data_IF_295089397537
#
_entry.id   IF_295089397537
#
_cell.length_a   1.000
_cell.length_b   1.000
_cell.length_c   1.000
_cell.angle_alpha   90.00
_cell.angle_beta   90.00
_cell.angle_gamma   90.00
#
_symmetry.space_group_name_H-M   'P 1'
#
loop_
_entity.id
_entity.type
_entity.pdbx_description
1 polymer ?
#
# COMPACT_ATOMS: atom_id res chain seq x y z
N UNK A 1 9.41 27.07 18.33
CA UNK A 1 8.05 26.73 17.65
C UNK A 1 6.87 26.20 19.19
N UNK A 2 6.03 27.16 18.78
CA UNK A 2 5.23 26.73 20.17
C UNK A 2 4.07 25.85 19.94
N UNK A 3 4.47 24.56 19.72
CA UNK A 3 3.76 23.39 19.59
C UNK A 3 3.40 22.84 20.98
N UNK A 4 2.67 22.30 21.22
CA UNK A 4 1.87 22.14 22.43
C UNK A 4 1.62 20.47 22.44
N UNK A 5 2.25 19.65 22.11
CA UNK A 5 1.95 17.97 21.90
C UNK A 5 2.05 17.81 20.68
N UNK A 6 0.72 18.12 19.98
CA UNK A 6 0.28 17.95 18.82
C UNK A 6 -0.22 18.81 18.35
N UNK A 7 -0.59 18.55 16.58
CA UNK A 7 -0.63 19.66 15.92
C UNK A 7 -1.64 19.40 14.49
N UNK A 8 -2.31 19.84 14.19
CA UNK A 8 -3.52 19.57 13.06
C UNK A 8 -1.93 20.06 11.64
N UNK A 9 -1.98 19.25 11.04
CA UNK A 9 -0.73 19.24 9.42
C UNK A 9 -1.83 20.09 8.48
N UNK A 10 -0.67 20.82 7.86
CA UNK A 10 -1.37 22.04 6.27
C UNK A 10 -2.09 21.51 5.63
N UNK A 11 -2.48 19.52 5.62
CA UNK A 11 -3.26 19.13 4.82
C UNK A 11 -4.46 18.99 5.32
N UNK A 12 -4.66 19.67 6.59
CA UNK A 12 -5.91 19.65 7.24
C UNK A 12 -6.54 18.61 7.88
N UNK A 13 -5.82 17.41 7.47
CA UNK A 13 -6.44 16.55 8.39
C UNK A 13 -5.46 15.42 9.19
N UNK A 14 -4.11 15.32 9.20
CA UNK A 14 -3.06 14.75 9.68
C UNK A 14 -2.78 15.20 10.80
N UNK A 15 -2.72 14.52 11.89
CA UNK A 15 -2.49 14.91 13.17
C UNK A 15 -1.03 14.31 13.47
N UNK A 16 -0.31 15.38 13.58
CA UNK A 16 1.36 15.28 14.10
C UNK A 16 1.46 15.49 15.48
N UNK A 17 2.71 14.77 15.98
CA UNK A 17 3.37 14.64 16.91
C UNK A 17 4.53 16.27 17.31
N UNK A 18 4.07 17.08 18.14
CA UNK A 18 5.51 17.87 18.26
C UNK A 18 7.03 17.12 18.51
N UNK A 19 7.93 17.89 17.96
CA UNK A 19 9.48 17.10 18.36
C UNK A 19 9.59 16.33 19.23
N UNK A 20 9.43 17.57 20.42
CA UNK A 20 9.81 16.84 21.98
C UNK A 20 8.40 15.98 22.76
N UNK A 21 7.78 16.00 21.44
CA UNK A 21 6.47 14.29 22.31
C UNK A 21 6.89 13.19 22.27
N UNK A 22 6.39 12.68 23.41
CA UNK A 22 7.18 10.98 23.44
C UNK A 22 5.93 10.48 24.06
N UNK A 23 5.61 8.91 23.25
CA UNK A 23 4.25 8.46 23.95
C UNK A 23 3.75 8.34 25.34
N UNK A 24 2.71 8.61 24.73
CA UNK A 24 1.76 9.12 26.00
C UNK A 24 1.22 9.85 26.39
N UNK A 25 2.12 11.14 26.36
CA UNK A 25 1.47 12.54 25.79
C UNK A 25 0.07 12.85 25.35
N UNK A 26 -0.33 13.76 25.34
CA UNK A 26 -1.83 13.93 25.18
C UNK A 26 -1.67 15.34 24.85
N UNK A 27 -2.47 16.07 23.68
CA UNK A 27 -3.26 17.07 22.83
C UNK A 27 -4.36 17.37 22.55
N UNK A 28 -5.07 18.11 22.98
CA UNK A 28 -6.60 18.77 22.42
C UNK A 28 -6.41 19.39 20.86
N UNK A 29 -7.07 18.60 19.95
CA UNK A 29 -7.17 19.72 18.33
C UNK A 29 -8.76 19.77 18.31
N UNK A 30 -9.29 20.24 18.08
CA UNK A 30 -11.03 20.74 18.19
C UNK A 30 -11.93 20.31 19.21
N UNK A 31 -11.14 20.03 20.46
CA UNK A 31 -12.03 19.20 21.69
C UNK A 31 -11.78 17.88 21.20
N UNK A 32 -11.16 17.13 20.77
CA UNK A 32 -11.00 15.57 21.03
C UNK A 32 -9.27 15.52 21.17
N UNK A 33 -9.51 14.64 22.29
CA UNK A 33 -7.82 14.55 22.98
C UNK A 33 -7.41 13.23 22.06
N UNK A 34 -5.89 14.00 21.64
CA UNK A 34 -5.22 12.89 20.90
C UNK A 34 -4.08 12.23 21.65
N UNK A 35 -4.06 10.87 21.59
CA UNK A 35 -2.75 10.28 22.47
C UNK A 35 -1.42 10.23 21.20
N UNK A 36 -0.35 10.32 21.64
CA UNK A 36 0.97 10.34 20.82
C UNK A 36 1.26 8.61 21.45
N UNK A 37 1.47 7.87 20.40
CA UNK A 37 1.90 6.78 20.40
C UNK A 37 2.96 6.32 19.76
N UNK A 38 3.66 5.14 20.56
CA UNK A 38 4.82 4.49 19.74
C UNK A 38 4.48 2.89 19.32
N UNK A 39 5.56 2.65 18.49
CA UNK A 39 4.80 1.07 17.63
C UNK A 39 4.46 0.02 19.04
N UNK A 40 5.15 0.05 20.33
CA UNK A 40 4.76 -0.96 20.72
C UNK A 40 3.51 -0.77 21.48
N UNK A 41 3.12 0.91 21.64
CA UNK A 41 1.48 1.34 22.53
C UNK A 41 0.75 0.80 21.22
N UNK A 42 1.38 1.14 20.33
CA UNK A 42 0.41 1.01 19.12
C UNK A 42 -0.39 -0.06 18.86
N UNK A 43 0.60 -1.52 18.76
CA UNK A 43 0.42 -2.84 18.91
C UNK A 43 -0.23 -3.52 20.03
N UNK A 44 -0.07 -3.14 21.34
CA UNK A 44 -0.94 -3.35 22.33
C UNK A 44 -2.01 -3.30 22.91
N UNK A 45 -2.53 -2.00 21.77
CA UNK A 45 -3.87 -1.09 21.34
C UNK A 45 -4.65 -1.82 21.44
N UNK A 46 -3.97 -2.20 19.31
CA UNK A 46 -4.67 -2.91 18.62
C UNK A 46 -5.02 -4.53 19.16
N UNK A 47 -3.97 -5.42 20.11
CA UNK A 47 -4.59 -6.34 20.37
C UNK A 47 -5.73 -6.83 21.83
N UNK A 48 -5.74 -5.15 22.28
CA UNK A 48 -7.11 -5.04 23.30
C UNK A 48 -8.69 -4.60 22.33
N UNK A 49 -8.19 -4.53 21.22
CA UNK A 49 -9.04 -3.77 20.40
C UNK A 49 -9.50 -2.43 20.85
N UNK A 50 -8.85 -1.69 20.98
CA UNK A 50 -8.94 -0.04 21.63
C UNK A 50 -9.09 0.87 20.84
N UNK A 51 -9.78 1.70 20.86
CA UNK A 51 -10.23 3.25 19.66
C UNK A 51 -8.90 3.44 19.46
N UNK A 52 -8.90 3.70 18.31
CA UNK A 52 -7.28 3.73 17.55
C UNK A 52 -7.51 5.16 16.87
N UNK A 53 -8.82 5.57 16.55
CA UNK A 53 -9.44 6.86 15.35
C UNK A 53 -8.48 8.26 16.60
N UNK A 54 -8.32 8.46 17.47
CA UNK A 54 -7.47 9.47 18.26
C UNK A 54 -5.68 9.09 18.77
N UNK A 55 -5.36 8.29 18.14
CA UNK A 55 -3.98 8.63 18.21
C UNK A 55 -3.17 9.05 17.19
N UNK A 56 -1.79 9.56 17.63
CA UNK A 56 -1.09 10.02 16.49
C UNK A 56 0.08 9.27 16.40
N UNK A 57 0.51 8.60 15.48
CA UNK A 57 1.44 7.83 15.33
C UNK A 57 2.60 8.38 14.21
N UNK A 58 2.84 9.46 15.19
CA UNK A 58 4.05 10.00 14.57
C UNK A 58 5.73 9.47 15.02
N UNK A 59 5.37 8.49 15.92
CA UNK A 59 6.40 7.91 16.55
C UNK A 59 6.82 6.65 16.18
N UNK A 60 6.03 6.29 14.97
CA UNK A 60 6.10 5.08 14.34
C UNK A 60 6.59 4.86 13.15
N UNK A 61 7.98 3.84 13.27
CA UNK A 61 8.13 4.00 11.70
C UNK A 61 8.26 2.23 11.34
N UNK A 62 7.79 1.07 12.11
CA UNK A 62 7.29 0.12 11.22
C UNK A 62 5.91 0.05 11.67
N UNK A 63 4.89 -0.49 10.53
CA UNK A 63 3.48 -0.60 10.61
C UNK A 63 3.29 -2.19 9.87
N UNK A 64 4.79 -3.12 9.80
CA UNK A 64 4.55 -4.08 9.08
C UNK A 64 3.77 -5.22 9.85
N UNK A 65 2.49 -5.78 9.23
CA UNK A 65 1.38 -6.76 9.96
C UNK A 65 0.57 -6.55 10.81
N UNK A 66 0.36 -4.87 10.66
CA UNK A 66 -0.37 -4.21 12.45
C UNK A 66 -1.39 -4.48 12.23
N UNK A 67 -2.03 -5.18 11.12
CA UNK A 67 -3.78 -5.48 11.27
C UNK A 67 -3.78 -6.84 10.63
N UNK A 68 -2.91 -7.94 10.48
CA UNK A 68 -2.69 -8.40 9.74
C UNK A 68 -3.97 -9.61 10.59
N UNK A 69 -4.77 -10.57 9.77
CA UNK A 69 -5.78 -11.43 10.49
C UNK A 69 -6.82 -10.56 11.27
N UNK A 70 -7.11 -9.47 11.02
CA UNK A 70 -7.69 -8.75 11.81
C UNK A 70 -9.19 -8.30 11.04
N UNK A 71 -9.68 -10.12 10.28
CA UNK A 71 -10.87 -9.33 9.73
C UNK A 71 -12.01 -8.79 9.79
N UNK A 72 -12.20 -8.31 11.02
CA UNK A 72 -13.02 -7.08 11.14
C UNK A 72 -12.68 -5.48 11.31
N UNK A 73 -11.12 -5.58 11.85
CA UNK A 73 -10.85 -3.87 11.83
C UNK A 73 -11.47 -3.03 10.35
N UNK A 74 -12.10 -2.26 10.37
CA UNK A 74 -12.37 -1.35 9.57
C UNK A 74 -12.69 0.33 10.48
N UNK A 75 -11.83 0.67 11.69
CA UNK A 75 -12.00 2.10 12.31
C UNK A 75 -11.28 3.32 11.19
N UNK A 76 -11.56 4.12 11.59
CA UNK A 76 -10.90 5.63 10.53
C UNK A 76 -10.08 5.43 11.23
N UNK A 77 -9.02 5.45 10.47
CA UNK A 77 -7.68 5.88 10.90
C UNK A 77 -6.73 6.93 9.85
N UNK A 78 -8.06 7.81 9.33
CA UNK A 78 -7.19 8.62 8.15
C UNK A 78 -6.47 10.15 8.51
N UNK A 79 -6.67 10.19 9.84
CA UNK A 79 -6.04 11.18 10.72
C UNK A 79 -4.27 10.48 11.22
N UNK A 80 -4.03 9.61 10.94
CA UNK A 80 -2.77 9.23 11.15
C UNK A 80 -1.34 9.30 10.91
N UNK A 81 -0.33 10.27 11.23
CA UNK A 81 0.73 10.21 10.34
C UNK A 81 1.59 9.09 9.87
N UNK A 82 1.52 8.94 9.10
CA UNK A 82 3.10 7.75 8.93
C UNK A 82 4.09 8.39 8.13
N UNK A 83 4.35 9.49 7.73
CA UNK A 83 5.62 9.92 7.35
C UNK A 83 6.82 9.64 7.51
N UNK A 84 7.13 9.20 8.72
CA UNK A 84 8.02 8.43 9.45
C UNK A 84 8.56 6.62 9.10
N UNK A 85 7.48 6.42 8.54
CA UNK A 85 7.03 4.99 8.34
C UNK A 85 7.92 4.58 6.94
N UNK A 86 8.64 3.15 7.70
CA UNK A 86 9.67 2.82 5.96
C UNK A 86 9.20 1.66 6.03
N UNK A 87 8.27 0.71 6.21
CA UNK A 87 7.76 -0.31 5.77
C UNK A 87 6.23 -0.43 6.42
N UNK A 88 5.48 -1.37 5.29
CA UNK A 88 4.27 -1.72 5.31
C UNK A 88 3.58 -3.02 5.15
N UNK A 89 4.99 -3.68 5.18
CA UNK A 89 4.68 -5.35 5.02
C UNK A 89 3.43 -5.58 5.50
N UNK A 90 2.64 -6.31 4.92
CA UNK A 90 1.03 -7.08 5.56
C UNK A 90 0.31 -6.35 6.24
N UNK A 91 0.63 -4.64 6.31
CA UNK A 91 -0.12 -4.06 7.30
C UNK A 91 -1.99 -4.58 7.77
N UNK A 92 -2.32 -4.66 6.44
CA UNK A 92 -4.03 -4.74 6.42
C UNK A 92 -3.94 -6.20 5.26
N UNK A 93 -3.24 -7.40 5.86
CA UNK A 93 -3.20 -8.58 5.33
C UNK A 93 -3.90 -9.56 5.64
N UNK A 94 -4.97 -9.95 5.58
CA UNK A 94 -6.90 -10.95 5.66
C UNK A 94 -7.18 -9.92 6.26
N UNK A 95 -7.09 -8.38 6.03
CA UNK A 95 -7.62 -7.37 6.90
C UNK A 95 -9.34 -7.32 6.06
N UNK A 96 -9.97 -8.53 6.19
CA UNK A 96 -11.32 -8.37 4.71
C UNK A 96 -12.47 -6.86 4.78
N UNK A 97 -12.56 -6.61 6.41
CA UNK A 97 -13.25 -5.75 6.37
C UNK A 97 -12.87 -3.72 6.19
N UNK A 98 -11.43 -3.42 6.09
CA UNK A 98 -11.12 -2.77 6.17
C UNK A 98 -11.46 -2.55 4.62
N UNK A 99 -11.89 -0.76 4.83
CA UNK A 99 -12.24 0.05 3.49
C UNK A 99 -12.40 1.34 4.29
N UNK A 100 -11.06 2.07 5.01
CA UNK A 100 -11.31 3.52 5.18
C UNK A 100 -10.65 4.26 4.51
N UNK A 101 -10.74 5.38 4.20
CA UNK A 101 -9.81 6.70 3.25
C UNK A 101 -8.74 6.73 3.86
N UNK A 102 -7.63 6.79 3.28
CA UNK A 102 -6.16 6.39 3.90
C UNK A 102 -5.40 6.99 2.16
N UNK A 103 -6.09 7.81 1.36
CA UNK A 103 -5.38 8.52 0.56
C UNK A 103 -4.45 9.92 0.51
N UNK A 104 -4.72 10.57 1.96
CA UNK A 104 -3.67 11.59 2.19
C UNK A 104 -2.75 10.85 3.03
N UNK A 105 -2.40 9.41 3.34
CA UNK A 105 -0.99 9.13 4.05
C UNK A 105 -0.14 9.74 3.01
N UNK A 106 1.20 10.47 3.74
CA UNK A 106 2.16 10.46 3.20
C UNK A 106 2.89 9.33 3.42
N UNK A 107 3.06 8.68 2.54
CA UNK A 107 4.29 6.81 2.48
C UNK A 107 5.66 7.47 1.72
N UNK A 108 6.20 8.19 1.16
CA UNK A 108 7.29 8.88 0.56
C UNK A 108 8.79 8.07 1.48
N UNK A 109 8.26 7.77 2.57
CA UNK A 109 9.47 7.51 3.12
C UNK A 109 9.48 5.71 3.05
N UNK A 110 8.38 4.91 2.54
CA UNK A 110 7.83 3.23 2.42
C UNK A 110 8.67 3.00 1.77
N UNK A 111 9.35 2.16 1.71
CA UNK A 111 10.45 0.83 1.02
C UNK A 111 9.59 -0.23 0.30
N UNK A 112 8.99 -1.15 1.54
CA UNK A 112 8.50 -2.24 1.22
C UNK A 112 7.04 -1.80 1.28
N UNK A 113 6.18 -2.41 0.37
CA UNK A 113 4.78 -2.53 0.70
C UNK A 113 4.42 -4.04 0.27
N UNK A 114 5.15 -5.15 0.09
CA UNK A 114 4.90 -5.89 -0.21
C UNK A 114 3.59 -6.89 0.76
N UNK A 115 2.13 -7.46 0.65
CA UNK A 115 1.37 -8.18 0.84
C UNK A 115 0.53 -6.77 1.57
N UNK A 116 0.94 -5.67 1.53
CA UNK A 116 0.08 -4.78 2.26
C UNK A 116 -1.60 -5.04 2.23
N UNK A 117 -1.93 -5.35 1.71
CA UNK A 117 -3.34 -5.35 1.33
C UNK A 117 -3.86 -6.95 0.79
N UNK A 118 -2.96 -7.67 1.00
CA UNK A 118 -3.06 -9.32 0.41
C UNK A 118 -4.32 -10.12 1.30
N UNK A 119 -5.71 -10.47 0.43
CA UNK A 119 -6.93 -10.82 1.21
C UNK A 119 -7.62 -9.68 1.48
N UNK A 120 -7.57 -8.17 1.48
CA UNK A 120 -8.43 -7.14 2.03
C UNK A 120 -9.42 -7.31 0.99
N UNK A 121 -10.51 -7.98 0.95
CA UNK A 121 -11.26 -8.39 0.01
C UNK A 121 -12.37 -7.03 0.12
N UNK A 122 -12.50 -6.47 0.80
CA UNK A 122 -13.38 -5.38 0.80
C UNK A 122 -12.58 -3.63 0.38
N UNK A 123 -11.28 -3.72 0.33
CA UNK A 123 -10.70 -2.55 0.01
C UNK A 123 -10.28 -2.10 -1.14
N UNK A 124 -11.02 -0.57 -1.39
CA UNK A 124 -11.50 -0.20 -3.08
C UNK A 124 -11.16 1.75 -3.02
N UNK A 125 -10.07 2.19 -1.83
CA UNK A 125 -10.14 3.75 -1.61
C UNK A 125 -9.28 4.18 -2.45
N UNK A 126 -9.33 5.32 -2.68
CA UNK A 126 -8.46 6.38 -3.62
C UNK A 126 -6.96 5.82 -3.00
N UNK A 127 -6.19 5.98 -3.52
CA UNK A 127 -4.35 5.89 -3.31
C UNK A 127 -3.44 6.90 -4.40
N UNK A 128 -4.15 7.28 -5.18
CA UNK A 128 -3.88 7.76 -6.58
C UNK A 128 -2.63 9.11 -5.96
N UNK A 129 -3.03 9.40 -4.88
CA UNK A 129 -1.74 10.55 -3.92
C UNK A 129 -0.89 9.72 -4.10
N UNK A 130 -0.91 8.57 -3.36
CA UNK A 130 0.42 8.44 -2.89
C UNK A 130 1.60 8.41 -3.39
N UNK A 131 2.44 9.06 -2.75
CA UNK A 131 4.33 8.95 -3.40
C UNK A 131 5.09 7.69 -3.12
N UNK A 132 4.84 6.47 -4.32
CA UNK A 132 5.41 5.30 -4.14
C UNK A 132 7.12 5.41 -4.97
N UNK A 133 7.37 6.51 -5.21
CA UNK A 133 9.16 6.51 -5.82
C UNK A 133 10.05 6.19 -5.44
N UNK A 134 10.28 5.60 -3.99
CA UNK A 134 10.77 4.98 -2.99
C UNK A 134 10.51 3.85 -2.72
N UNK A 135 9.53 3.03 -3.31
CA UNK A 135 8.82 1.58 -2.69
C UNK A 135 9.90 0.83 -4.00
N UNK A 136 10.48 -0.46 -3.39
CA UNK A 136 11.26 -1.53 -4.57
C UNK A 136 10.69 -2.24 -4.23
N UNK A 137 9.73 -2.84 -3.12
CA UNK A 137 9.21 -4.16 -3.17
C UNK A 137 7.28 -3.90 -3.30
N UNK A 138 6.62 -4.45 -4.49
CA UNK A 138 5.17 -4.24 -4.04
C UNK A 138 4.92 -5.94 -4.12
N UNK A 139 5.82 -7.12 -4.21
CA UNK A 139 5.01 -8.42 -4.51
C UNK A 139 3.61 -8.41 -3.24
N UNK A 140 2.74 -9.20 -4.22
CA UNK A 140 1.02 -9.67 -3.59
C UNK A 140 0.52 -8.54 -3.11
N UNK A 141 1.01 -7.51 -3.33
CA UNK A 141 0.34 -6.38 -2.37
C UNK A 141 -0.95 -5.82 -2.43
N UNK A 142 -1.95 -6.12 -3.96
CA UNK A 142 -3.47 -6.27 -3.69
C UNK A 142 -4.11 -8.12 -4.19
N UNK A 143 -2.79 -8.80 -3.78
CA UNK A 143 -3.16 -10.58 -4.26
C UNK A 143 -4.40 -10.86 -3.35
N UNK A 144 -5.47 -11.26 -4.19
CA UNK A 144 -7.23 -11.66 -3.54
C UNK A 144 -7.90 -10.15 -2.83
N UNK A 145 -7.56 -8.98 -3.16
CA UNK A 145 -7.96 -7.66 -3.39
C UNK A 145 -9.41 -7.89 -3.75
N UNK A 146 -10.26 -8.57 -3.75
CA UNK A 146 -11.27 -8.78 -5.00
C UNK A 146 -11.95 -7.52 -4.87
N UNK A 147 -12.26 -6.88 -4.66
CA UNK A 147 -12.93 -5.39 -4.85
C UNK A 147 -12.28 -4.43 -5.56
N UNK A 148 -10.53 -4.47 -5.20
CA UNK A 148 -9.75 -3.20 -5.93
C UNK A 148 -9.77 -3.32 -7.14
N UNK A 149 -10.37 -1.77 -7.43
CA UNK A 149 -9.97 -1.18 -8.95
C UNK A 149 -10.02 0.12 -9.17
N UNK A 150 -9.18 0.61 -7.72
CA UNK A 150 -8.60 1.90 -8.32
C UNK A 150 -7.39 2.81 -9.03
N UNK A 151 -8.11 3.92 -9.95
CA UNK A 151 -6.87 4.42 -10.74
C UNK A 151 -5.44 4.44 -9.78
N UNK A 152 -4.60 3.99 -10.54
CA UNK A 152 -3.14 3.81 -9.63
C UNK A 152 -1.87 4.54 -11.15
N UNK A 153 -2.28 4.79 -11.85
CA UNK A 153 -1.43 5.07 -13.45
C UNK A 153 -0.90 6.59 -12.47
N UNK A 154 -0.79 7.61 -11.95
CA UNK A 154 0.06 8.45 -11.39
C UNK A 154 1.39 7.53 -10.49
N UNK A 155 1.64 6.46 -10.11
CA UNK A 155 2.05 6.00 -9.19
C UNK A 155 3.40 5.93 -10.11
N UNK A 156 4.61 6.59 -9.95
CA UNK A 156 5.53 6.23 -10.31
C UNK A 156 6.32 5.02 -9.31
N UNK A 157 6.65 4.09 -10.26
CA UNK A 157 7.08 2.26 -10.26
C UNK A 157 8.55 2.17 -10.64
N UNK A 158 8.97 3.40 -10.95
CA UNK A 158 10.60 2.92 -11.23
C UNK A 158 11.57 2.73 -10.33
N UNK A 159 11.70 2.72 -8.75
CA UNK A 159 12.34 2.28 -8.38
C UNK A 159 11.79 0.28 -7.95
N UNK A 160 10.58 0.24 -8.43
CA UNK A 160 10.48 -1.12 -7.82
C UNK A 160 10.81 -2.39 -8.79
N UNK A 161 11.81 -3.46 -7.99
CA UNK A 161 11.45 -4.28 -8.40
C UNK A 161 11.42 -5.81 -8.62
N UNK A 162 10.48 -5.79 -7.44
CA UNK A 162 9.36 -6.80 -7.29
C UNK A 162 7.96 -6.58 -7.48
N UNK A 163 7.39 -7.45 -8.51
CA UNK A 163 6.03 -7.39 -8.46
C UNK A 163 5.44 -8.58 -8.93
N UNK A 164 5.94 -9.38 -8.52
CA UNK A 164 5.24 -11.13 -8.05
C UNK A 164 4.07 -10.93 -7.61
N UNK A 165 3.04 -11.27 -8.02
CA UNK A 165 2.02 -11.75 -7.72
C UNK A 165 0.73 -10.44 -7.12
N UNK A 166 1.56 -9.19 -7.69
CA UNK A 166 0.83 -7.97 -6.90
C UNK A 166 -0.64 -7.77 -7.11
N UNK A 167 -1.33 -8.22 -8.16
CA UNK A 167 -2.62 -8.24 -8.70
C UNK A 167 -3.17 -9.59 -8.69
N UNK A 168 -2.89 -10.94 -8.81
CA UNK A 168 -3.13 -12.50 -8.38
C UNK A 168 -4.52 -12.29 -7.88
N UNK A 169 -5.34 -12.69 -8.72
CA UNK A 169 -6.77 -12.68 -7.69
C UNK A 169 -7.44 -11.60 -7.65
N UNK A 170 -7.01 -10.48 -8.09
CA UNK A 170 -7.85 -9.15 -7.85
C UNK A 170 -8.37 -9.26 -9.01
N UNK A 171 -10.30 -9.96 -9.19
CA UNK A 171 -10.78 -10.32 -10.00
C UNK A 171 -11.67 -8.90 -10.07
N UNK A 172 -11.07 -7.40 -10.08
CA UNK A 172 -11.95 -6.56 -9.99
C UNK A 172 -10.84 -5.10 -11.41
N UNK A 173 -9.59 -5.99 -10.94
CA UNK A 173 -8.90 -4.35 -11.21
C UNK A 173 -8.74 -4.96 -13.08
N UNK A 174 -9.13 -4.03 -13.74
CA UNK A 174 -8.68 -3.44 -14.96
C UNK A 174 -8.39 -1.98 -15.06
N UNK A 175 -7.99 -1.38 -14.66
CA UNK A 175 -7.19 0.23 -14.63
C UNK A 175 -5.92 0.09 -15.55
N UNK A 176 -5.83 1.26 -16.27
CA UNK A 176 -4.66 1.84 -17.15
C UNK A 176 -3.51 1.86 -16.58
N UNK A 177 -2.15 1.25 -16.86
CA UNK A 177 -1.18 1.10 -16.26
C UNK A 177 0.05 1.30 -17.21
N UNK A 178 0.05 1.80 -18.39
CA UNK A 178 0.77 1.64 -19.60
C UNK A 178 1.50 2.68 -19.33
N UNK A 179 1.62 3.63 -18.39
CA UNK A 179 2.63 4.92 -18.16
C UNK A 179 3.40 4.42 -16.92
N UNK A 180 3.52 3.26 -16.28
CA UNK A 180 4.59 2.99 -15.13
C UNK A 180 5.57 2.19 -16.15
N UNK A 181 6.82 2.56 -15.85
CA UNK A 181 8.12 2.19 -15.89
C UNK A 181 8.80 1.29 -14.93
N UNK A 182 8.43 0.16 -15.48
CA UNK A 182 8.93 -1.57 -15.03
C UNK A 182 10.15 -1.74 -15.41
N UNK A 183 11.12 -0.86 -16.09
CA UNK A 183 12.88 -1.26 -16.33
C UNK A 183 13.15 -1.43 -15.23
N UNK A 184 13.06 -1.18 -14.27
CA UNK A 184 13.82 -2.40 -13.12
C UNK A 184 13.19 -3.43 -12.51
N UNK A 185 11.90 -4.02 -12.93
CA UNK A 185 11.11 -5.30 -12.25
C UNK A 185 12.16 -6.20 -12.62
N UNK A 186 12.51 -7.15 -11.92
CA UNK A 186 12.94 -8.47 -12.80
C UNK A 186 12.03 -9.96 -12.04
N UNK A 187 11.08 -9.48 -10.80
CA UNK A 187 9.83 -10.21 -11.01
C UNK A 187 8.47 -9.76 -11.43
N UNK A 188 7.75 -11.00 -12.13
CA UNK A 188 6.69 -10.20 -12.18
C UNK A 188 5.70 -12.01 -12.16
N UNK A 189 5.92 -12.74 -11.55
CA UNK A 189 5.58 -13.99 -11.94
C UNK A 189 3.94 -13.55 -10.94
N UNK A 190 2.74 -14.29 -11.87
CA UNK A 190 1.70 -14.50 -11.58
C UNK A 190 1.43 -12.75 -11.45
N UNK A 191 1.71 -12.04 -11.99
CA UNK A 191 0.86 -10.51 -11.69
C UNK A 191 -0.21 -10.28 -12.03
N UNK A 192 -0.86 -10.47 -12.61
CA UNK A 192 -1.94 -11.08 -13.86
C UNK A 192 -2.78 -11.85 -13.58
N UNK A 193 -2.79 -13.20 -12.76
CA UNK A 193 -3.08 -14.51 -13.40
C UNK A 193 -4.68 -13.78 -12.25
N UNK A 194 -5.91 -14.69 -12.78
CA UNK A 194 -7.10 -14.62 -12.44
C UNK A 194 -7.53 -13.21 -12.41
N UNK A 195 -6.99 -12.20 -13.31
CA UNK A 195 -7.40 -11.25 -13.35
C UNK A 195 -8.09 -10.96 -14.59
N UNK A 196 -9.57 -9.93 -14.71
CA UNK A 196 -10.05 -9.24 -15.96
C UNK A 196 -8.93 -8.41 -16.50
N UNK A 197 -7.58 -8.59 -16.29
CA UNK A 197 -6.85 -7.81 -16.56
C UNK A 197 -6.55 -7.19 -18.52
N UNK A 198 -6.41 -6.04 -18.98
CA UNK A 198 -6.73 -6.22 -20.80
C UNK A 198 -6.23 -4.84 -20.85
N UNK A 199 -5.36 -4.70 -20.44
CA UNK A 199 -4.89 -3.34 -20.73
C UNK A 199 -3.74 -3.40 -21.91
N UNK A 200 -3.17 -1.99 -22.83
CA UNK A 200 -2.15 -2.29 -23.34
C UNK A 200 -0.56 -1.82 -22.50
N UNK A 201 0.19 -2.94 -22.80
CA UNK A 201 1.08 -3.14 -22.05
C UNK A 201 2.26 -3.29 -22.96
N UNK A 202 1.94 -2.35 -24.34
CA UNK A 202 3.34 -2.79 -25.78
C UNK A 202 4.40 -1.48 -25.19
N UNK A 203 4.38 -0.29 -23.97
CA UNK A 203 5.45 0.15 -23.91
C UNK A 203 6.34 -0.02 -22.79
N UNK A 204 5.73 -1.16 -22.10
CA UNK A 204 6.54 -1.67 -20.76
C UNK A 204 8.26 -2.13 -21.44
N UNK A 205 8.81 -2.04 -20.95
CA UNK A 205 10.24 -2.80 -20.93
C UNK A 205 10.39 -3.39 -20.03
N UNK A 206 10.47 -4.82 -20.65
CA UNK A 206 10.70 -5.78 -19.92
C UNK A 206 11.65 -6.66 -19.58
N UNK A 207 12.64 -5.97 -20.29
CA UNK A 207 14.06 -6.28 -20.75
C UNK A 207 15.02 -7.02 -19.28
N UNK A 208 14.98 -6.41 -18.58
CA UNK A 208 15.27 -6.93 -17.01
C UNK A 208 14.71 -8.10 -16.02
N UNK A 209 13.17 -8.11 -16.93
CA UNK A 209 12.51 -9.45 -15.94
C UNK A 209 13.33 -10.90 -16.41
N UNK A 210 13.40 -11.62 -15.01
CA UNK A 210 13.74 -12.57 -14.92
C UNK A 210 12.98 -13.82 -14.60
N UNK A 211 12.21 -13.33 -13.80
CA UNK A 211 10.61 -14.43 -13.25
C UNK A 211 9.18 -13.87 -14.42
N UNK A 212 9.13 -14.91 -14.98
CA UNK A 212 7.57 -14.07 -15.52
C UNK A 212 7.09 -15.15 -15.68
N UNK A 213 6.66 -16.76 -14.79
CA UNK A 213 6.27 -17.40 -15.00
C UNK A 213 4.48 -17.28 -14.47
N UNK A 214 3.34 -17.87 -15.49
CA UNK A 214 2.39 -18.00 -15.12
C UNK A 214 1.53 -16.41 -14.67
N UNK A 215 2.92 -15.43 -14.95
CA UNK A 215 2.03 -13.87 -15.55
C UNK A 215 0.59 -13.76 -16.15
N UNK A 216 -0.21 -14.39 -16.51
CA UNK A 216 -1.77 -14.53 -17.31
C UNK A 216 -2.35 -15.99 -17.05
N UNK A 217 -1.97 -16.42 -15.96
CA UNK A 217 -2.65 -17.84 -15.64
C UNK A 217 -4.54 -17.51 -15.50
N UNK A 218 -5.16 -18.26 -15.90
CA UNK A 218 -6.80 -18.26 -16.33
C UNK A 218 -6.88 -16.51 -16.47
N UNK A 219 -6.21 -15.85 -17.36
CA UNK A 219 -6.75 -14.39 -17.08
C UNK A 219 -6.96 -14.86 -19.04
N UNK A 220 -8.75 -15.04 -18.85
CA UNK A 220 -9.34 -15.45 -20.26
C UNK A 220 -9.46 -14.27 -21.50
N UNK A 221 -9.38 -13.18 -21.03
CA UNK A 221 -9.69 -12.15 -22.00
C UNK A 221 -8.45 -11.13 -22.00
N UNK A 222 -7.03 -11.40 -21.61
CA UNK A 222 -5.76 -10.30 -21.97
C UNK A 222 -5.52 -10.95 -23.77
N UNK A 223 -6.04 -10.17 -24.47
CA UNK A 223 -5.40 -10.22 -25.78
C UNK A 223 -4.55 -9.04 -27.15
N UNK A 224 -4.00 -8.24 -25.30
CA UNK A 224 -3.17 -6.96 -26.32
C UNK A 224 -1.87 -7.37 -26.87
N UNK A 225 -1.22 -6.72 -27.74
CA UNK A 225 0.11 -6.57 -28.37
C UNK A 225 1.32 -6.29 -27.36
N UNK A 226 1.94 -7.91 -27.41
CA UNK A 226 3.33 -8.08 -26.33
C UNK A 226 4.60 -8.16 -26.97
N UNK A 227 4.36 -8.45 -28.82
CA UNK A 227 5.31 -8.93 -29.37
C UNK A 227 6.78 -7.94 -29.49
N UNK A 228 6.54 -6.29 -28.53
CA UNK A 228 7.67 -5.63 -28.48
C UNK A 228 8.45 -6.04 -27.27
N UNK A 229 7.93 -7.27 -26.64
CA UNK A 229 8.49 -7.42 -25.03
C UNK A 229 10.02 -7.77 -25.61
N UNK A 230 10.92 -7.96 -25.02
CA UNK A 230 12.36 -8.31 -24.56
C UNK A 230 12.53 -9.31 -23.81
N UNK A 231 12.29 -10.50 -24.12
CA UNK A 231 11.97 -11.63 -22.89
C UNK A 231 13.06 -12.18 -22.73
N UNK A 232 14.11 -12.17 -23.48
CA UNK A 232 15.83 -12.56 -23.85
C UNK A 232 16.19 -13.14 -22.35
N UNK A 233 15.70 -12.05 -21.13
CA UNK A 233 16.76 -12.64 -19.94
C UNK A 233 15.38 -13.58 -18.93
N UNK A 234 14.49 -13.83 -19.50
CA UNK A 234 13.18 -14.94 -18.41
C UNK A 234 13.94 -16.27 -18.48
N UNK A 235 13.82 -16.67 -17.86
CA UNK A 235 14.42 -17.86 -16.83
C UNK A 235 13.37 -18.74 -17.06
N UNK A 236 11.91 -17.90 -15.98
CA UNK A 236 10.59 -19.27 -16.08
C UNK A 236 9.98 -18.03 -16.75
N UNK A 237 9.21 -18.92 -17.44
CA UNK A 237 7.43 -18.23 -18.00
C UNK A 237 6.41 -19.31 -18.17
#
# INVERSE_FOLDING_TARGET
DNCDTVYLDTNGLTIKACSDATAGDTGVIDGVTYTVVDEAMLRTMIDNDSILTNKVTSLVTDMSDLFKDNSTFNQNISTWDVSNVTTMIGMFNNAISFNQVIDFWDVSSVTDMSFMFYSATNFNQFIDLWDVSNVTETAAMFEYATAFNQDISSWDVSSVTDMGGMFNNTTAFNQDISSWDVSNVTNMNGMFADTPFNQDLSTWDVSNVIEMGSMFTNNTVFNQDISSWDVSNVTNM
#
